data_IF_541790940097
#
_entry.id   IF_541790940097
#
_cell.length_a   1.000
_cell.length_b   1.000
_cell.length_c   1.000
_cell.angle_alpha   90.00
_cell.angle_beta   90.00
_cell.angle_gamma   90.00
#
_symmetry.space_group_name_H-M   'P 1'
#
loop_
_entity.id
_entity.type
_entity.pdbx_description
1 polymer ?
#
# COMPACT_ATOMS: atom_id res chain seq x y z
N UNK A 1 -3.17 -15.29 11.24
CA UNK A 1 -4.41 -14.77 10.88
C UNK A 1 -4.05 -13.11 10.81
N UNK A 2 -3.67 -12.26 11.88
CA UNK A 2 -3.45 -10.82 11.64
C UNK A 2 -2.36 -10.63 10.29
N UNK A 3 -1.21 -10.91 10.16
CA UNK A 3 -0.17 -10.89 9.86
C UNK A 3 -0.42 -10.91 8.29
N UNK A 4 -1.21 -12.28 8.33
CA UNK A 4 -1.92 -11.73 6.56
C UNK A 4 -2.51 -11.38 5.71
N UNK A 5 -3.63 -10.64 6.89
CA UNK A 5 -4.58 -9.61 6.62
C UNK A 5 -4.04 -8.29 6.21
N UNK A 6 -3.04 -7.72 7.27
CA UNK A 6 -2.24 -6.50 6.86
C UNK A 6 -0.95 -6.59 5.85
N UNK A 7 -0.75 -7.86 5.36
CA UNK A 7 0.08 -7.94 3.38
C UNK A 7 -0.79 -7.81 2.58
N UNK A 8 -2.23 -8.55 2.70
CA UNK A 8 -2.88 -8.46 1.71
C UNK A 8 -3.93 -6.91 1.26
N UNK A 9 -3.58 -6.24 2.62
CA UNK A 9 -4.48 -4.54 2.40
C UNK A 9 -3.61 -3.79 2.42
N UNK A 10 -2.33 -4.49 2.65
CA UNK A 10 -1.03 -2.98 2.54
C UNK A 10 -0.53 -3.65 0.88
N UNK A 11 -0.45 -4.11 0.19
CA UNK A 11 -0.46 -4.51 -1.25
C UNK A 11 -1.45 -4.23 -1.88
N UNK A 12 -2.98 -4.02 -1.22
CA UNK A 12 -3.89 -3.71 -1.99
C UNK A 12 -3.75 -2.12 -1.88
N UNK A 13 -3.66 -1.82 -1.06
CA UNK A 13 -3.63 -0.30 -0.93
C UNK A 13 -1.99 0.05 -1.93
N UNK A 14 -1.12 -0.49 -1.52
CA UNK A 14 -0.21 0.30 -2.69
C UNK A 14 0.25 -0.07 -4.11
N UNK A 15 -0.63 -1.11 -4.43
CA UNK A 15 -0.93 -1.10 -6.16
C UNK A 15 -1.87 -0.17 -6.30
N UNK A 16 -3.40 0.24 -5.71
CA UNK A 16 -4.28 0.61 -6.44
C UNK A 16 -3.30 2.22 -5.90
N UNK A 17 -2.79 2.65 -4.93
CA UNK A 17 -1.98 3.94 -4.85
C UNK A 17 -0.83 3.97 -5.88
N UNK A 18 -0.30 3.02 -6.39
CA UNK A 18 1.24 3.47 -7.03
C UNK A 18 0.45 3.61 -8.73
N UNK A 19 -0.92 3.08 -8.91
CA UNK A 19 -1.36 2.85 -10.37
C UNK A 19 -2.06 4.01 -10.36
N UNK A 20 -2.89 4.63 -9.38
CA UNK A 20 -3.02 6.39 -9.25
C UNK A 20 -2.36 7.45 -9.37
N UNK A 21 -1.15 6.85 -8.98
CA UNK A 21 -0.08 7.85 -9.67
C UNK A 21 0.31 7.60 -10.50
N UNK A 22 0.55 6.81 -11.23
CA UNK A 22 1.02 6.70 -12.69
C UNK A 22 -0.16 7.31 -13.38
N UNK A 23 -1.32 7.38 -13.26
CA UNK A 23 -2.50 7.36 -14.59
C UNK A 23 -2.02 8.67 -14.45
N UNK A 24 -2.62 9.40 -12.73
CA UNK A 24 -2.12 10.92 -12.71
C UNK A 24 -0.87 11.72 -13.51
N UNK A 25 0.16 11.03 -13.10
CA UNK A 25 1.57 11.65 -14.02
C UNK A 25 1.77 11.32 -15.22
N UNK A 26 1.43 10.11 -15.78
CA UNK A 26 2.15 9.61 -17.26
C UNK A 26 0.90 9.54 -17.89
N UNK A 27 -0.74 9.39 -17.63
CA UNK A 27 -1.70 9.29 -18.53
C UNK A 27 -2.14 10.18 -19.38
N UNK A 28 -3.08 10.42 -20.29
CA UNK A 28 -3.18 11.17 -21.15
C UNK A 28 -4.30 11.65 -20.37
N UNK A 29 -5.37 12.90 -20.59
CA UNK A 29 -6.44 13.83 -20.42
C UNK A 29 -7.11 12.71 -20.15
N UNK A 30 -7.54 11.86 -21.51
CA UNK A 30 -8.51 10.90 -21.03
C UNK A 30 -8.19 9.85 -20.16
N UNK A 31 -7.60 9.18 -19.80
CA UNK A 31 -7.20 8.16 -18.94
C UNK A 31 -7.22 8.56 -17.54
N UNK A 32 -7.08 10.48 -17.79
CA UNK A 32 -7.38 10.44 -15.98
C UNK A 32 -8.44 10.86 -15.50
N UNK A 33 -9.58 11.65 -16.97
CA UNK A 33 -10.41 11.87 -16.07
C UNK A 33 -11.57 10.44 -16.15
N UNK A 34 -11.32 9.32 -17.02
CA UNK A 34 -11.93 8.27 -17.25
C UNK A 34 -11.07 7.24 -15.54
N UNK A 35 -10.42 7.67 -15.04
CA UNK A 35 -9.77 6.81 -13.84
C UNK A 35 -9.55 7.28 -12.53
N UNK A 36 -8.98 9.08 -12.90
CA UNK A 36 -8.30 9.61 -11.70
C UNK A 36 -9.38 10.81 -11.39
N UNK A 37 -10.98 10.71 -12.15
CA UNK A 37 -11.85 12.08 -12.03
C UNK A 37 -11.35 13.20 -12.95
N UNK A 38 -11.73 14.19 -12.46
CA UNK A 38 -11.45 15.46 -13.38
C UNK A 38 -10.56 16.46 -12.64
N UNK A 39 -9.74 15.65 -11.79
CA UNK A 39 -8.55 16.57 -11.08
C UNK A 39 -7.11 15.61 -11.01
N UNK A 40 -6.02 15.94 -11.45
CA UNK A 40 -4.47 15.29 -11.27
C UNK A 40 -4.11 15.79 -9.52
N UNK A 41 -4.83 15.85 -8.86
CA UNK A 41 -4.67 15.53 -6.65
C UNK A 41 -4.09 14.37 -6.84
N UNK A 42 -2.89 14.76 -6.21
CA UNK A 42 -1.81 13.14 -5.79
C UNK A 42 -2.17 12.83 -4.09
N UNK A 43 -2.79 13.94 -3.72
CA UNK A 43 -2.94 13.90 -2.23
C UNK A 43 -2.87 12.66 -1.44
N UNK A 44 -4.61 12.19 -1.99
CA UNK A 44 -5.23 11.07 -1.35
C UNK A 44 -4.41 9.81 -1.83
N UNK A 45 -3.97 10.39 -2.80
CA UNK A 45 -2.58 8.67 -3.67
C UNK A 45 -2.14 8.54 -2.75
N UNK A 46 -1.16 9.54 -2.38
CA UNK A 46 0.37 9.36 -1.99
C UNK A 46 -0.30 9.31 -0.16
N UNK A 47 -1.86 9.32 0.40
CA UNK A 47 -1.86 9.19 1.73
C UNK A 47 -2.51 7.77 1.65
N UNK A 48 -3.43 7.16 0.68
CA UNK A 48 -3.36 5.58 0.64
C UNK A 48 -2.11 4.85 0.72
N UNK A 49 -0.85 5.51 -0.13
CA UNK A 49 0.27 4.85 -0.38
C UNK A 49 0.99 4.67 0.80
N UNK A 50 0.70 5.86 1.80
CA UNK A 50 1.79 5.34 2.94
C UNK A 50 0.72 4.81 4.07
N UNK A 51 -0.43 4.62 3.95
CA UNK A 51 -0.94 3.59 5.07
C UNK A 51 -0.88 2.35 4.53
N UNK A 52 -0.68 1.99 2.63
CA UNK A 52 -0.48 0.88 2.70
C UNK A 52 0.99 0.02 3.37
N UNK A 53 1.68 1.32 3.15
CA UNK A 53 3.32 0.81 3.50
C UNK A 53 3.35 0.78 4.74
N UNK A 54 2.57 1.55 5.58
CA UNK A 54 2.92 1.20 7.71
C UNK A 54 2.39 -0.58 7.58
N UNK A 55 0.80 -0.43 6.51
CA UNK A 55 0.60 -2.22 6.89
C UNK A 55 1.55 -3.02 6.83
N UNK A 56 2.43 -3.03 5.42
CA UNK A 56 2.85 -4.02 5.12
C UNK A 56 4.42 -3.90 6.39
N UNK A 57 5.15 -2.67 6.64
CA UNK A 57 5.90 -2.28 8.02
C UNK A 57 5.17 -3.46 8.83
N UNK A 58 4.16 -3.29 9.55
CA UNK A 58 3.72 -4.19 10.90
C UNK A 58 3.98 -5.28 10.29
N UNK A 59 3.46 -5.66 9.72
CA UNK A 59 3.27 -7.33 8.73
C UNK A 59 4.85 -7.95 9.22
N UNK A 60 5.42 -7.34 8.52
CA UNK A 60 7.00 -7.38 8.69
C UNK A 60 7.72 -7.63 9.58
N UNK A 61 7.01 -6.62 10.93
CA UNK A 61 7.63 -6.43 12.36
C UNK A 61 6.95 -7.82 12.84
N UNK A 62 6.01 -7.68 12.80
CA UNK A 62 5.27 -9.01 13.75
C UNK A 62 5.92 -10.40 13.23
N UNK A 63 6.27 -10.48 11.96
CA UNK A 63 6.62 -11.74 11.51
C UNK A 63 8.23 -11.54 12.37
N UNK A 64 9.04 -10.93 12.26
CA UNK A 64 10.28 -10.88 12.84
C UNK A 64 10.35 -10.90 14.00
N UNK A 65 9.11 -10.59 14.53
CA UNK A 65 9.12 -10.99 16.66
C UNK A 65 8.74 -12.37 16.84
N UNK A 66 7.76 -13.42 15.46
CA UNK A 66 7.57 -14.50 15.85
C UNK A 66 8.75 -15.27 15.81
N UNK A 67 9.48 -14.79 15.27
CA UNK A 67 11.11 -15.33 14.86
C UNK A 67 11.84 -15.22 15.82
N UNK A 68 11.84 -14.69 16.60
CA UNK A 68 12.80 -14.18 17.40
C UNK A 68 12.32 -14.56 18.87
N UNK A 69 10.96 -14.90 18.84
CA UNK A 69 10.27 -15.46 19.98
C UNK A 69 10.46 -16.94 20.26
N UNK A 70 10.46 -17.50 18.93
CA UNK A 70 10.59 -19.47 18.76
C UNK A 70 12.07 -19.41 19.12
N UNK A 71 13.03 -18.52 18.72
CA UNK A 71 14.48 -18.73 18.92
C UNK A 71 14.99 -18.50 20.42
N UNK A 72 14.12 -17.88 21.12
CA UNK A 72 14.41 -17.95 22.79
C UNK A 72 13.75 -18.97 23.23
N UNK A 73 13.07 -19.91 22.78
CA UNK A 73 12.25 -21.49 23.14
C UNK A 73 13.40 -22.47 23.07
N UNK A 74 14.01 -21.99 21.85
CA UNK A 74 15.07 -23.18 21.90
C UNK A 74 16.67 -23.17 22.73
#
# INVERSE_FOLDING_TARGET
MVKALLYLVGWLAVLVASTGIAIRVAGSDAMVRQYAGGSRNLDFTFYLLVVGLIFLALAAILTRLDTLLAQREE
#
